data_IF_898432072819
#
_entry.id   IF_898432072819
#
_cell.length_a   1.000
_cell.length_b   1.000
_cell.length_c   1.000
_cell.angle_alpha   90.00
_cell.angle_beta   90.00
_cell.angle_gamma   90.00
#
_symmetry.space_group_name_H-M   'P 1'
#
loop_
_entity.id
_entity.type
_entity.pdbx_description
1 polymer ?
#
# COMPACT_ATOMS: atom_id res chain seq x y z
N UNK A 1 -1.43 24.08 -14.68
CA UNK A 1 -1.41 22.88 -13.47
C UNK A 1 -0.55 21.43 -14.46
N UNK A 2 0.04 21.28 -13.57
CA UNK A 2 0.37 19.29 -13.89
C UNK A 2 -0.34 18.32 -13.78
N UNK A 3 -0.33 17.22 -14.88
CA UNK A 3 -1.10 15.98 -14.53
C UNK A 3 -0.51 15.30 -13.42
N UNK A 4 -1.34 14.49 -12.68
CA UNK A 4 -0.84 13.68 -11.45
C UNK A 4 0.04 12.70 -12.01
N UNK A 5 0.97 12.27 -11.63
CA UNK A 5 1.70 11.27 -11.97
C UNK A 5 2.21 10.09 -11.23
N UNK A 6 2.15 8.76 -11.29
CA UNK A 6 2.78 7.72 -10.54
C UNK A 6 4.02 8.16 -9.59
N UNK A 7 4.17 8.27 -8.48
CA UNK A 7 5.28 8.83 -7.69
C UNK A 7 6.71 7.84 -8.14
N UNK A 8 6.61 6.51 -8.59
CA UNK A 8 7.56 5.49 -9.00
C UNK A 8 7.80 5.01 -10.25
N UNK A 9 6.76 5.13 -11.39
CA UNK A 9 7.14 4.65 -12.53
C UNK A 9 6.46 6.24 -13.57
N UNK A 10 5.86 7.17 -13.20
CA UNK A 10 5.97 8.21 -13.63
C UNK A 10 4.39 8.02 -14.64
N UNK A 11 3.68 6.89 -14.28
CA UNK A 11 2.63 7.12 -15.33
C UNK A 11 1.98 7.68 -14.57
N UNK A 12 0.53 8.55 -15.81
CA UNK A 12 -0.56 9.13 -15.66
C UNK A 12 -1.81 8.66 -15.43
N UNK A 13 -1.99 7.41 -15.27
CA UNK A 13 -2.96 6.72 -15.17
C UNK A 13 -2.93 6.30 -13.65
N UNK A 14 -2.99 7.19 -12.67
CA UNK A 14 -3.15 7.49 -11.17
C UNK A 14 -4.52 7.27 -11.00
N UNK A 15 -4.37 6.22 -9.79
CA UNK A 15 -5.40 5.90 -9.29
C UNK A 15 -5.72 6.18 -7.28
N UNK A 16 -4.54 6.60 -7.05
CA UNK A 16 -4.79 6.58 -5.51
C UNK A 16 -3.74 7.63 -5.36
N UNK A 17 -4.12 7.96 -4.07
CA UNK A 17 -3.00 9.19 -2.95
C UNK A 17 -2.66 8.29 -1.41
N UNK A 18 -1.55 7.80 -1.55
CA UNK A 18 -1.34 7.54 -0.27
C UNK A 18 0.09 8.02 0.18
N UNK A 19 -0.20 8.39 1.66
CA UNK A 19 1.00 9.27 2.19
C UNK A 19 1.30 10.19 1.61
N UNK A 20 0.46 11.60 0.55
CA UNK A 20 0.57 12.43 0.54
C UNK A 20 0.90 12.46 -1.23
N UNK A 21 1.66 11.18 -2.08
CA UNK A 21 2.05 11.03 -3.20
C UNK A 21 1.39 9.96 -3.71
N UNK A 22 1.32 10.26 -4.98
CA UNK A 22 0.43 9.56 -6.26
C UNK A 22 0.86 8.42 -7.01
N UNK A 23 -0.09 7.35 -7.04
CA UNK A 23 0.38 6.19 -7.40
C UNK A 23 -0.97 5.24 -8.80
N UNK A 24 -0.51 4.89 -9.42
CA UNK A 24 -0.89 3.94 -10.55
C UNK A 24 -1.58 2.64 -9.79
N UNK A 25 -2.14 1.86 -10.26
CA UNK A 25 -2.67 0.59 -9.24
C UNK A 25 -1.23 -0.35 -9.41
N UNK A 26 -0.59 -0.66 -10.55
CA UNK A 26 0.45 -1.56 -10.36
C UNK A 26 1.39 -1.12 -8.90
N UNK A 27 1.98 0.20 -9.00
CA UNK A 27 2.80 0.27 -7.83
C UNK A 27 2.33 0.48 -6.32
N UNK A 28 0.95 1.11 -6.85
CA UNK A 28 0.20 1.54 -5.23
C UNK A 28 -0.08 -0.06 -4.70
N UNK A 29 -0.77 -0.80 -5.21
CA UNK A 29 -1.06 -2.14 -4.89
C UNK A 29 0.22 -2.66 -4.48
N UNK A 30 1.46 -2.59 -4.54
CA UNK A 30 2.51 -3.52 -4.01
C UNK A 30 2.58 -2.72 -2.33
N UNK A 31 2.36 -1.70 -2.28
CA UNK A 31 2.83 -0.68 -1.10
C UNK A 31 1.64 -0.85 -0.02
N UNK A 32 0.81 -1.16 -0.31
CA UNK A 32 -0.82 -1.85 0.05
C UNK A 32 -0.41 -3.06 0.60
N UNK A 33 -0.52 -3.79 -0.21
CA UNK A 33 0.18 -5.31 0.02
C UNK A 33 1.23 -5.60 1.39
N UNK A 34 2.32 -4.74 0.88
CA UNK A 34 3.63 -4.98 1.89
C UNK A 34 2.65 -4.21 3.65
N UNK A 35 2.11 -2.99 3.24
CA UNK A 35 1.88 -2.25 4.57
C UNK A 35 0.81 -3.45 5.17
N UNK A 36 0.08 -4.15 4.74
CA UNK A 36 -1.00 -4.65 5.29
C UNK A 36 -0.51 -6.03 5.70
N UNK A 37 0.66 -6.62 5.17
CA UNK A 37 1.60 -7.61 5.59
C UNK A 37 2.24 -7.22 7.49
N UNK A 38 2.71 -6.13 6.91
CA UNK A 38 3.50 -5.52 8.22
C UNK A 38 2.44 -5.36 9.36
N UNK A 39 1.04 -5.02 9.05
CA UNK A 39 0.24 -4.79 9.97
C UNK A 39 0.10 -6.19 10.64
N UNK A 40 -0.29 -7.36 10.01
CA UNK A 40 -0.83 -8.43 10.48
C UNK A 40 -0.05 -8.73 10.88
N UNK A 41 1.82 -8.62 11.16
CA UNK A 41 2.81 -9.39 11.63
C UNK A 41 2.16 -8.48 12.96
N UNK A 42 2.00 -7.03 13.06
CA UNK A 42 2.42 -6.50 14.53
C UNK A 42 0.77 -6.77 15.09
N UNK A 43 0.08 -6.88 14.64
CA UNK A 43 -1.46 -7.47 15.51
C UNK A 43 -1.05 -8.78 15.69
N UNK A 44 -0.39 -9.87 15.51
CA UNK A 44 0.07 -11.32 16.11
C UNK A 44 0.74 -11.16 16.95
N UNK A 45 1.95 -10.16 17.25
CA UNK A 45 2.72 -10.11 18.04
C UNK A 45 2.14 -9.24 19.38
N UNK A 46 1.26 -8.70 18.98
CA UNK A 46 0.17 -7.79 20.16
C UNK A 46 -0.64 -8.75 20.38
N UNK A 47 -1.11 -9.97 19.64
CA UNK A 47 -2.55 -10.75 20.47
C UNK A 47 -3.70 -10.25 20.14
N UNK A 48 -3.83 -9.11 18.89
CA UNK A 48 -5.18 -8.86 18.43
C UNK A 48 -5.43 -9.96 16.89
N UNK A 49 -4.97 -10.43 16.76
CA UNK A 49 -5.32 -11.93 15.94
C UNK A 49 -4.64 -13.23 16.48
N UNK A 50 -5.24 -14.37 15.87
CA UNK A 50 -4.64 -15.65 15.96
C UNK A 50 -3.46 -15.36 14.88
N UNK A 51 -1.98 -16.54 15.88
CA UNK A 51 -0.93 -16.57 15.39
C UNK A 51 -1.25 -17.39 13.33
N UNK A 52 -2.02 -18.06 13.68
CA UNK A 52 -2.76 -19.14 12.21
C UNK A 52 -3.39 -17.81 11.46
N UNK A 53 -3.66 -16.72 11.46
CA UNK A 53 -4.07 -15.72 10.53
C UNK A 53 -3.52 -15.54 9.58
N UNK A 54 -3.89 -16.26 8.60
CA UNK A 54 -3.16 -15.92 6.86
C UNK A 54 -3.76 -14.90 5.78
N UNK A 55 -3.42 -14.41 5.31
CA UNK A 55 -3.80 -13.14 4.18
C UNK A 55 -4.39 -14.11 2.55
#
# INVERSE_FOLDING_TARGET
>A
MGKAKCSVCGSEKVLAKINGKYYCFKCGSKIIDQHIREQIIKMKEEGLIPPEFEL
#
